data_IF_797946369485
#
_entry.id   IF_797946369485
#
_cell.length_a   1.000
_cell.length_b   1.000
_cell.length_c   1.000
_cell.angle_alpha   90.00
_cell.angle_beta   90.00
_cell.angle_gamma   90.00
#
_symmetry.space_group_name_H-M   'P 1'
#
loop_
_entity.id
_entity.type
_entity.pdbx_description
1 polymer ?
#
# COMPACT_ATOMS: atom_id res chain seq x y z
N UNK A 1 17.53 52.14 -31.47
CA UNK A 1 17.61 51.17 -31.65
C UNK A 1 16.33 50.77 -32.45
N UNK A 2 16.76 50.06 -33.95
CA UNK A 2 16.10 49.36 -34.72
C UNK A 2 14.62 48.85 -35.13
N UNK A 3 13.59 49.32 -35.34
CA UNK A 3 12.20 48.67 -35.14
C UNK A 3 12.44 47.09 -35.38
N UNK A 4 13.71 46.53 -36.44
CA UNK A 4 14.03 45.19 -36.54
C UNK A 4 13.93 44.73 -34.97
N UNK A 5 14.89 45.39 -34.10
CA UNK A 5 15.82 44.53 -33.34
C UNK A 5 14.41 44.40 -32.19
N UNK A 6 13.81 45.46 -31.93
CA UNK A 6 12.56 45.66 -31.12
C UNK A 6 11.72 44.26 -31.65
N UNK A 7 11.10 43.83 -32.58
CA UNK A 7 10.53 42.51 -32.83
C UNK A 7 10.87 41.51 -32.68
N UNK A 8 12.64 41.54 -33.18
CA UNK A 8 13.02 40.32 -32.53
C UNK A 8 13.29 39.69 -30.89
N UNK A 9 13.41 41.07 -30.35
CA UNK A 9 13.72 40.80 -28.45
C UNK A 9 12.03 40.28 -27.96
N UNK A 10 10.83 40.59 -29.00
CA UNK A 10 9.76 40.31 -28.88
C UNK A 10 9.17 38.68 -29.18
N UNK A 11 10.03 38.52 -30.20
CA UNK A 11 9.64 37.07 -30.40
C UNK A 11 10.65 36.51 -28.99
N UNK A 12 11.80 36.62 -29.32
CA UNK A 12 12.71 36.05 -28.64
C UNK A 12 11.90 35.70 -26.86
N UNK A 13 11.06 37.23 -26.35
CA UNK A 13 10.54 37.07 -25.15
C UNK A 13 9.39 35.82 -25.12
N UNK A 14 8.18 35.83 -26.63
CA UNK A 14 7.87 35.00 -26.60
C UNK A 14 7.96 33.70 -26.35
N UNK A 15 8.66 33.30 -27.49
CA UNK A 15 9.63 32.09 -27.36
C UNK A 15 9.84 31.24 -26.34
N UNK A 16 10.50 32.07 -25.21
CA UNK A 16 11.00 32.11 -24.06
C UNK A 16 9.95 31.91 -22.70
N UNK A 17 8.84 32.90 -23.04
CA UNK A 17 7.57 32.59 -22.11
C UNK A 17 6.70 31.32 -22.44
N UNK A 18 6.65 30.90 -23.84
CA UNK A 18 5.87 29.58 -24.75
C UNK A 18 6.64 28.25 -24.05
N UNK A 19 8.34 28.37 -23.67
CA UNK A 19 8.92 27.62 -23.28
C UNK A 19 8.53 27.42 -21.30
N UNK A 20 9.27 28.62 -21.05
CA UNK A 20 8.51 28.29 -19.82
C UNK A 20 7.17 27.59 -19.17
N UNK A 21 6.32 28.15 -19.77
CA UNK A 21 4.33 27.76 -20.05
C UNK A 21 4.60 25.79 -20.25
N UNK A 22 5.25 25.64 -21.24
CA UNK A 22 5.19 24.33 -21.73
C UNK A 22 6.22 23.22 -20.21
N UNK A 23 7.54 23.72 -20.00
CA UNK A 23 8.28 23.62 -18.75
C UNK A 23 7.61 23.19 -17.68
N UNK A 24 6.63 23.86 -17.34
CA UNK A 24 5.69 24.41 -16.20
C UNK A 24 4.71 23.18 -15.98
N UNK A 25 3.83 23.42 -17.26
CA UNK A 25 3.06 21.96 -17.71
C UNK A 25 3.45 20.97 -17.28
N UNK A 26 4.14 20.52 -18.03
CA UNK A 26 4.99 19.34 -17.43
C UNK A 26 5.33 18.28 -16.52
N UNK A 27 5.92 19.97 -15.63
CA UNK A 27 6.29 19.31 -14.42
C UNK A 27 5.10 19.39 -13.51
N UNK A 28 4.14 20.37 -13.62
CA UNK A 28 3.01 20.03 -13.17
C UNK A 28 1.92 18.74 -13.47
N UNK A 29 2.20 17.94 -14.34
CA UNK A 29 1.39 16.98 -14.81
C UNK A 29 2.10 15.43 -14.35
N UNK A 30 3.15 15.64 -14.21
CA UNK A 30 4.50 14.53 -13.41
C UNK A 30 4.00 14.48 -12.05
N UNK A 31 3.97 15.86 -11.30
CA UNK A 31 3.94 16.38 -10.16
C UNK A 31 2.58 14.98 -9.57
N UNK A 32 1.56 15.66 -10.80
CA UNK A 32 0.69 15.20 -9.86
C UNK A 32 0.00 13.26 -10.29
N UNK A 33 0.66 12.86 -11.31
CA UNK A 33 0.82 11.75 -11.38
C UNK A 33 1.53 10.88 -10.02
N UNK A 34 3.03 11.57 -9.99
CA UNK A 34 3.26 10.81 -8.79
C UNK A 34 2.40 11.36 -7.25
N UNK A 35 2.03 11.99 -7.03
CA UNK A 35 0.58 12.27 -6.24
C UNK A 35 0.09 11.68 -5.84
N UNK A 36 -1.08 11.57 -6.87
CA UNK A 36 -2.01 10.10 -7.60
C UNK A 36 -1.79 8.60 -6.53
N UNK A 37 -0.32 7.98 -7.41
CA UNK A 37 0.42 7.03 -7.05
C UNK A 37 0.51 7.13 -5.90
N UNK A 38 0.95 7.61 -5.21
CA UNK A 38 1.27 7.82 -3.36
C UNK A 38 -0.10 7.90 -2.59
N UNK A 39 -0.91 8.42 -3.43
CA UNK A 39 -1.94 8.68 -2.66
C UNK A 39 -2.94 6.99 -2.73
N UNK A 40 -2.71 6.08 -3.88
CA UNK A 40 -3.15 4.71 -4.51
C UNK A 40 -2.13 3.86 -3.27
N UNK A 41 -0.97 3.81 -3.16
CA UNK A 41 -0.56 3.17 -2.38
C UNK A 41 -0.96 3.44 -0.87
N UNK A 42 -1.23 4.44 -0.42
CA UNK A 42 -1.80 4.63 0.82
C UNK A 42 -2.94 4.75 1.30
N UNK A 43 -3.72 4.32 0.03
CA UNK A 43 -5.37 4.04 0.50
C UNK A 43 -4.94 2.41 0.65
N UNK A 44 -4.51 1.66 -0.25
CA UNK A 44 -3.76 0.26 -0.05
C UNK A 44 -3.41 -0.26 1.36
N UNK A 45 -2.50 0.76 1.90
CA UNK A 45 -1.81 0.35 3.06
C UNK A 45 -3.04 0.83 3.99
N UNK A 46 -3.70 1.83 4.17
CA UNK A 46 -5.00 1.51 5.37
C UNK A 46 -5.75 0.42 5.24
N UNK A 47 -6.22 0.18 4.11
CA UNK A 47 -7.20 -0.87 3.47
C UNK A 47 -6.27 -2.44 3.94
N UNK A 48 -4.87 -2.75 3.91
CA UNK A 48 -4.25 -3.64 4.48
C UNK A 48 -3.96 -3.83 5.85
N UNK A 49 -4.22 -2.66 6.80
CA UNK A 49 -3.85 -2.42 8.00
C UNK A 49 -5.64 -2.43 8.81
N UNK A 50 -6.50 -2.35 8.31
CA UNK A 50 -7.43 -2.48 9.24
C UNK A 50 -7.98 -4.11 8.70
N UNK A 51 -7.94 -4.42 7.74
CA UNK A 51 -7.29 -6.21 7.24
C UNK A 51 -6.82 -6.88 8.18
N UNK A 52 -5.54 -6.63 8.35
CA UNK A 52 -4.23 -7.09 9.68
C UNK A 52 -5.18 -7.48 10.69
N UNK A 53 -5.69 -5.85 11.04
CA UNK A 53 -6.45 -6.05 12.61
C UNK A 53 -7.59 -7.14 12.97
N UNK A 54 -8.52 -7.13 11.40
CA UNK A 54 -9.66 -7.74 11.76
C UNK A 54 -9.33 -9.34 11.45
N UNK A 55 -8.12 -9.57 11.17
CA UNK A 55 -7.41 -10.90 11.19
C UNK A 55 -6.79 -10.92 12.14
N UNK A 56 -6.32 -10.25 12.86
CA UNK A 56 -5.68 -10.55 14.57
C UNK A 56 -6.37 -10.71 15.29
N UNK A 57 -7.82 -9.72 15.61
CA UNK A 57 -8.99 -9.96 16.33
C UNK A 57 -9.84 -11.07 16.11
N UNK A 58 -9.82 -11.71 15.04
CA UNK A 58 -10.56 -12.76 14.56
C UNK A 58 -9.33 -14.40 15.21
N UNK A 59 -8.44 -14.21 15.56
CA UNK A 59 -7.60 -15.44 15.57
C UNK A 59 -7.69 -15.33 16.89
N UNK A 60 -7.69 -14.08 17.57
CA UNK A 60 -7.83 -14.22 19.51
C UNK A 60 -8.91 -14.43 19.80
N UNK A 61 -10.16 -14.56 18.96
CA UNK A 61 -11.97 -15.05 19.06
C UNK A 61 -11.56 -16.52 18.95
N UNK A 62 -11.38 -16.88 17.84
CA UNK A 62 -11.27 -18.43 17.56
C UNK A 62 -10.16 -19.20 18.51
N UNK A 63 -9.02 -18.29 19.23
CA UNK A 63 -8.12 -19.26 20.20
C UNK A 63 -8.33 -19.04 21.55
N UNK A 64 -8.66 -17.70 21.75
CA UNK A 64 -8.50 -17.87 23.47
C UNK A 64 -10.08 -17.81 23.98
N UNK A 65 -10.76 -17.13 23.03
CA UNK A 65 -12.44 -17.41 23.44
C UNK A 65 -13.01 -18.26 23.10
N UNK A 66 -12.19 -19.15 21.97
CA UNK A 66 -12.87 -20.61 21.59
C UNK A 66 -14.02 -20.68 20.89
N UNK A 67 -14.62 -19.05 20.59
CA UNK A 67 -15.71 -18.93 19.52
C UNK A 67 -15.62 -19.31 18.15
N UNK A 68 -16.01 -21.05 17.80
CA UNK A 68 -15.77 -21.26 16.98
C UNK A 68 -16.98 -20.20 15.40
N UNK A 69 -17.77 -19.72 15.69
CA UNK A 69 -18.84 -18.79 15.19
C UNK A 69 -18.44 -17.98 14.49
N UNK A 70 -17.80 -17.30 15.33
CA UNK A 70 -17.36 -15.65 15.13
C UNK A 70 -15.60 -15.42 14.65
N UNK A 71 -15.03 -16.45 15.79
CA UNK A 71 -13.31 -16.67 15.35
C UNK A 71 -13.37 -17.72 14.04
N UNK A 72 -14.50 -17.77 12.84
CA UNK A 72 -14.06 -18.72 11.58
C UNK A 72 -13.44 -18.83 10.58
N UNK A 73 -12.20 -19.39 11.02
CA UNK A 73 -10.89 -19.42 9.75
C UNK A 73 -11.35 -19.40 8.13
N UNK A 74 -12.87 -19.04 7.48
CA UNK A 74 -13.01 -18.65 6.72
C UNK A 74 -13.06 -17.08 6.23
N UNK A 75 -13.28 -16.52 7.19
CA UNK A 75 -13.38 -14.85 7.66
C UNK A 75 -12.01 -14.72 7.08
N UNK A 76 -11.04 -15.58 7.80
CA UNK A 76 -9.81 -15.24 7.87
C UNK A 76 -8.89 -15.33 6.51
N UNK A 77 -9.52 -16.35 5.67
CA UNK A 77 -9.11 -16.84 4.40
C UNK A 77 -9.57 -15.53 3.45
N UNK A 78 -10.36 -14.45 3.65
CA UNK A 78 -11.05 -13.67 3.33
C UNK A 78 -10.37 -12.19 3.30
N UNK A 79 -9.89 -11.75 4.60
CA UNK A 79 -9.12 -10.72 5.11
C UNK A 79 -7.71 -11.26 4.62
N UNK A 80 -6.91 -12.16 4.59
CA UNK A 80 -5.76 -12.47 4.33
C UNK A 80 -5.88 -12.31 2.40
N UNK A 81 -6.82 -12.98 2.11
CA UNK A 81 -6.78 -12.77 0.36
C UNK A 81 -7.08 -11.07 0.40
N UNK A 82 -7.71 -10.25 0.80
CA UNK A 82 -7.68 -8.67 0.44
C UNK A 82 -6.33 -8.48 0.94
N UNK A 83 -5.54 -9.05 2.12
CA UNK A 83 -3.87 -8.27 2.49
C UNK A 83 -3.04 -8.76 1.35
N UNK A 84 -3.23 -9.68 0.81
CA UNK A 84 -2.53 -9.97 -0.60
C UNK A 84 -2.90 -9.30 -1.89
N UNK A 85 -4.27 -9.05 -2.17
CA UNK A 85 -4.48 -8.42 -3.25
C UNK A 85 -4.29 -7.10 -3.43
N UNK A 86 -4.20 -6.61 -1.81
CA UNK A 86 -4.28 -4.92 -1.87
C UNK A 86 -2.62 -5.05 -2.07
N UNK A 87 -2.23 -5.76 -1.68
CA UNK A 87 -0.11 -5.85 -1.96
C UNK A 87 0.32 -5.52 -3.20
N UNK A 88 -0.35 -6.07 -4.14
CA UNK A 88 -0.13 -5.73 -5.89
C UNK A 88 0.16 -4.30 -6.31
N UNK A 89 -0.87 -3.23 -5.27
CA UNK A 89 -0.57 -1.96 -5.49
C UNK A 89 0.27 -1.13 -4.69
N UNK A 90 1.39 -1.90 -4.02
CA UNK A 90 2.36 -1.44 -3.26
C UNK A 90 3.87 -1.44 -3.88
N UNK A 91 4.65 -1.65 -3.09
CA UNK A 91 6.22 -2.34 -3.45
C UNK A 91 6.29 -4.04 -3.09
N UNK A 92 7.53 -4.34 -3.85
CA UNK A 92 7.84 -5.82 -3.84
C UNK A 92 7.76 -6.44 -2.44
N UNK A 93 8.68 -5.20 -1.50
CA UNK A 93 8.88 -6.09 -0.04
C UNK A 93 7.39 -6.07 0.79
N UNK A 94 6.79 -5.58 0.03
CA UNK A 94 5.44 -5.83 0.80
C UNK A 94 4.56 -6.78 0.46
N UNK A 95 4.62 -6.82 -0.69
CA UNK A 95 3.98 -8.34 -1.73
C UNK A 95 4.74 -9.43 -1.35
N UNK A 96 5.68 -9.54 -0.91
CA UNK A 96 6.50 -10.57 -0.52
C UNK A 96 6.03 -11.16 0.85
N UNK A 97 5.75 -9.74 2.05
CA UNK A 97 5.33 -10.20 2.96
C UNK A 97 4.27 -10.60 3.35
N UNK A 98 2.94 -10.11 2.44
CA UNK A 98 1.36 -10.36 2.27
C UNK A 98 1.51 -11.90 1.87
N UNK A 99 2.50 -12.40 0.91
CA UNK A 99 2.32 -13.62 0.08
C UNK A 99 2.29 -14.77 1.53
N UNK A 100 3.88 -14.39 1.75
CA UNK A 100 4.06 -15.32 3.35
C UNK A 100 3.13 -15.22 4.41
N UNK A 101 2.63 -14.37 5.07
CA UNK A 101 1.36 -14.15 5.83
C UNK A 101 0.36 -15.26 5.13
N UNK A 102 0.37 -15.11 3.77
CA UNK A 102 -1.19 -15.98 2.66
C UNK A 102 -0.16 -17.24 2.62
N UNK A 103 1.10 -17.86 2.83
CA UNK A 103 0.96 -18.96 2.81
C UNK A 103 1.19 -19.90 4.34
N UNK A 104 1.95 -19.00 5.51
CA UNK A 104 1.59 -19.31 7.05
C UNK A 104 0.27 -19.44 7.12
N UNK A 105 -1.15 -18.81 7.09
CA UNK A 105 -2.46 -18.60 7.17
C UNK A 105 -2.43 -20.23 6.60
N UNK A 106 -2.42 -20.74 5.34
CA UNK A 106 -2.85 -21.53 3.97
C UNK A 106 -2.07 -23.19 5.32
N UNK A 107 -1.41 -23.15 5.92
CA UNK A 107 -0.49 -23.93 6.39
C UNK A 107 -0.95 -24.15 8.00
N UNK A 108 -1.40 -23.21 8.96
CA UNK A 108 -1.70 -23.31 10.11
C UNK A 108 -3.66 -22.91 9.92
N UNK A 109 -4.00 -22.62 9.61
CA UNK A 109 -5.66 -21.93 9.59
C UNK A 109 -6.83 -23.22 10.34
N UNK A 110 -6.31 -24.69 9.89
CA UNK A 110 -6.87 -25.60 10.70
C UNK A 110 -6.48 -25.86 12.16
N UNK A 111 -5.16 -25.35 12.70
CA UNK A 111 -5.10 -25.75 13.96
C UNK A 111 -4.91 -24.32 14.53
N UNK A 112 -5.61 -23.11 14.12
CA UNK A 112 -5.54 -21.93 14.86
C UNK A 112 -6.93 -22.37 15.90
N UNK A 113 -7.20 -23.09 16.35
CA UNK A 113 -7.99 -23.10 17.90
C UNK A 113 -7.77 -23.91 18.99
N UNK A 114 -6.54 -24.74 18.69
CA UNK A 114 -5.80 -25.52 19.14
C UNK A 114 -4.43 -25.82 19.46
N UNK A 115 -3.74 -24.81 18.43
CA UNK A 115 -2.39 -24.93 18.30
C UNK A 115 -1.62 -23.16 18.76
N UNK A 116 -1.03 -22.96 20.15
CA UNK A 116 -0.64 -21.55 20.61
C UNK A 116 0.94 -21.03 19.37
N UNK A 117 1.32 -22.51 18.52
CA UNK A 117 2.83 -22.05 17.98
C UNK A 117 1.99 -21.76 16.53
N UNK A 118 1.03 -21.96 16.08
CA UNK A 118 -0.29 -21.85 14.75
C UNK A 118 -0.61 -20.34 14.70
N UNK A 119 -1.22 -20.08 16.20
CA UNK A 119 -1.23 -18.56 16.42
C UNK A 119 0.00 -17.91 16.49
N UNK A 120 0.73 -17.80 17.09
CA UNK A 120 2.33 -17.08 17.21
C UNK A 120 2.88 -17.01 15.84
N UNK A 121 2.45 -17.78 15.10
CA UNK A 121 3.43 -18.01 13.74
C UNK A 121 2.30 -16.58 12.84
N UNK A 122 1.34 -16.90 12.91
CA UNK A 122 0.27 -16.33 11.85
C UNK A 122 0.18 -14.54 12.18
N UNK A 123 0.46 -14.53 13.64
CA UNK A 123 0.36 -13.34 14.46
C UNK A 123 2.05 -12.39 13.94
N UNK A 124 2.88 -13.06 14.26
CA UNK A 124 4.51 -12.86 13.62
C UNK A 124 4.13 -12.20 12.31
N UNK A 125 3.71 -12.88 11.41
CA UNK A 125 3.34 -12.46 10.09
C UNK A 125 2.66 -11.24 10.10
N UNK A 126 1.59 -11.28 10.70
CA UNK A 126 0.46 -9.68 10.56
C UNK A 126 1.81 -8.66 11.00
N UNK A 127 2.52 -8.84 11.95
CA UNK A 127 3.39 -7.89 12.65
C UNK A 127 4.30 -7.48 12.44
N UNK A 128 5.23 -8.21 10.72
CA UNK A 128 6.04 -8.06 9.50
C UNK A 128 5.74 -7.47 8.93
N UNK A 129 4.31 -7.37 8.24
CA UNK A 129 3.37 -7.00 7.41
C UNK A 129 3.26 -5.59 7.80
N UNK A 130 2.63 -5.46 8.73
CA UNK A 130 2.54 -3.90 9.47
C UNK A 130 4.02 -3.27 9.71
N UNK A 131 4.85 -4.09 10.02
CA UNK A 131 6.25 -2.88 10.03
C UNK A 131 6.76 -2.60 8.37
N UNK A 132 6.35 -3.79 7.54
CA UNK A 132 6.80 -2.92 6.16
C UNK A 132 5.83 -2.15 5.66
N UNK A 133 4.31 -2.07 6.15
CA UNK A 133 3.55 -1.02 5.46
C UNK A 133 3.71 0.69 6.42
N UNK A 134 4.03 0.57 7.68
CA UNK A 134 5.01 1.89 8.12
C UNK A 134 6.43 2.18 7.66
N UNK A 135 6.74 1.46 7.07
CA UNK A 135 8.03 1.01 6.37
C UNK A 135 8.03 1.97 5.32
N UNK A 136 7.12 1.53 4.34
CA UNK A 136 6.63 2.23 2.78
C UNK A 136 5.96 3.54 3.36
N UNK A 137 5.38 3.57 3.97
CA UNK A 137 4.43 5.12 4.11
C UNK A 137 5.68 5.88 4.29
N UNK A 138 6.85 5.91 5.09
CA UNK A 138 7.19 6.82 5.81
C UNK A 138 8.40 7.25 4.45
N UNK A 139 8.42 6.18 3.43
CA UNK A 139 8.99 6.46 2.28
C UNK A 139 8.43 7.51 0.95
N UNK A 140 7.11 7.57 1.06
CA UNK A 140 6.63 7.96 0.15
C UNK A 140 6.50 9.41 0.36
N UNK A 141 7.14 10.75 -0.52
CA UNK A 141 7.18 11.75 -0.66
C UNK A 141 6.19 12.51 -0.87
#
# INVERSE_FOLDING_TARGET
MKLSEKVRLYQLSLIASMLFAFVGFAYNAWRLEVSEQNNNIRTACFEMLRELAQLEQLIYIAHYDQDKTQGSPRKGWVSVGLINDFSYLTNSELQHSATTLRATWSDNWQNIYANTQAVDLVVKDIDTVRADIKKLLNELE
#
